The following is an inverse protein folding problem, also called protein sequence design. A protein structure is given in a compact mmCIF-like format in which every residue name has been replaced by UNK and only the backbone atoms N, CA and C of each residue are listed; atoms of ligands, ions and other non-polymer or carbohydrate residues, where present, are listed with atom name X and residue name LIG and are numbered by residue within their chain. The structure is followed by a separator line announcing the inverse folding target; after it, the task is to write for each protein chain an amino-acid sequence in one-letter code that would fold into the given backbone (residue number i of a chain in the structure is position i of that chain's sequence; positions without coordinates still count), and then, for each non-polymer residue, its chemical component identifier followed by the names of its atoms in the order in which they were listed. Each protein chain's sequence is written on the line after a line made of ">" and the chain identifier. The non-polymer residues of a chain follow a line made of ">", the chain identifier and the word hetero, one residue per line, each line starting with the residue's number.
data_IF_867666314627
#
_entry.id   IF_867666314627
#
_cell.length_a   1.000
_cell.length_b   1.000
_cell.length_c   1.000
_cell.angle_alpha   90.00
_cell.angle_beta   90.00
_cell.angle_gamma   90.00
#
_symmetry.space_group_name_H-M   'P 1'
#
loop_
_entity.id
_entity.type
_entity.pdbx_description
1 polymer ?
#
# COMPACT_ATOMS: atom_id res chain seq x y z
N UNK A 1 17.99 -1.45 6.83
CA UNK A 1 16.71 -0.03 7.13
C UNK A 1 16.15 -0.54 8.64
N UNK A 2 15.79 0.88 8.87
CA UNK A 2 14.75 0.80 10.23
C UNK A 2 13.15 1.58 9.62
N UNK A 3 12.25 0.31 9.48
CA UNK A 3 11.20 0.70 9.39
C UNK A 3 10.38 0.32 10.43
N UNK A 4 9.64 1.71 11.05
CA UNK A 4 8.15 1.44 11.96
C UNK A 4 7.07 0.80 11.02
N UNK A 5 6.39 -0.90 11.62
CA UNK A 5 5.64 -1.20 10.57
C UNK A 5 4.26 -1.63 11.71
N UNK A 6 3.15 -1.21 11.32
CA UNK A 6 2.15 -1.39 12.08
C UNK A 6 1.00 -2.57 11.23
N UNK A 7 0.52 -3.66 11.97
CA UNK A 7 -0.18 -4.64 11.14
C UNK A 7 -1.44 -3.79 11.13
N UNK A 8 -2.51 -3.89 10.24
CA UNK A 8 -3.77 -3.43 10.47
C UNK A 8 -4.71 -5.04 9.60
N UNK A 9 -6.05 -5.12 9.60
CA UNK A 9 -6.38 -5.97 9.18
C UNK A 9 -6.82 -6.07 7.58
N UNK A 10 -6.09 -4.85 6.96
CA UNK A 10 -6.02 -4.33 5.94
C UNK A 10 -4.95 -3.59 5.06
N UNK A 11 -3.64 -4.02 5.54
CA UNK A 11 -2.21 -3.37 5.02
C UNK A 11 -1.62 -3.37 6.11
N UNK A 12 -0.30 -3.11 5.75
CA UNK A 12 0.44 -2.42 6.69
C UNK A 12 0.63 -0.33 6.73
N UNK A 13 0.75 -0.36 8.25
CA UNK A 13 1.20 1.49 8.22
C UNK A 13 2.36 1.46 8.44
N UNK A 14 2.77 1.87 7.26
CA UNK A 14 4.86 1.85 7.77
C UNK A 14 5.32 3.20 7.79
N UNK A 15 6.21 3.49 8.31
CA UNK A 15 7.00 4.75 9.12
C UNK A 15 7.91 4.79 8.67
N UNK A 16 8.53 5.77 7.74
CA UNK A 16 9.95 6.14 7.10
C UNK A 16 10.43 6.98 7.64
N UNK A 17 12.06 6.71 8.06
CA UNK A 17 12.28 8.07 8.16
C UNK A 17 12.66 8.96 7.29
N UNK A 18 12.82 10.25 7.20
CA UNK A 18 13.21 11.33 5.79
C UNK A 18 14.42 10.38 4.95
N UNK A 19 15.57 10.55 6.17
CA UNK A 19 16.73 9.58 5.33
C UNK A 19 16.06 8.29 4.53
N UNK A 20 15.19 7.55 4.66
CA UNK A 20 14.94 6.20 4.26
C UNK A 20 13.90 6.64 2.64
N UNK A 21 13.20 7.65 2.73
CA UNK A 21 12.16 8.43 1.74
C UNK A 21 13.38 8.36 0.49
N UNK A 22 14.38 8.77 0.37
CA UNK A 22 14.79 8.67 -0.69
C UNK A 22 15.46 7.57 -1.27
N UNK A 23 15.49 6.29 -0.62
CA UNK A 23 15.41 5.48 -1.53
C UNK A 23 14.25 4.49 -2.39
N UNK A 24 13.03 5.57 -1.77
CA UNK A 24 11.73 5.15 -2.44
C UNK A 24 11.93 5.51 -3.62
N UNK A 25 11.98 4.23 -4.52
CA UNK A 25 11.63 4.33 -6.28
C UNK A 25 10.72 4.30 -6.60
N UNK A 26 10.22 6.01 -7.20
CA UNK A 26 8.81 6.41 -7.75
C UNK A 26 9.10 5.67 -9.86
N UNK A 27 8.82 4.05 -9.59
CA UNK A 27 8.67 3.48 -10.58
C UNK A 27 6.95 2.91 -11.11
N UNK A 28 6.85 2.92 -12.10
CA UNK A 28 5.23 1.77 -11.73
C UNK A 28 5.62 0.68 -11.37
N UNK A 29 4.51 0.04 -10.95
CA UNK A 29 3.76 -1.09 -10.82
C UNK A 29 3.22 -2.15 -11.49
N UNK A 30 3.79 -3.01 -11.76
CA UNK A 30 2.10 -4.41 -12.87
C UNK A 30 2.07 -4.54 -11.86
N UNK A 31 0.90 -4.82 -11.44
CA UNK A 31 0.07 -5.80 -10.73
C UNK A 31 -0.29 -7.32 -11.79
N UNK A 32 -0.61 -8.43 -11.12
CA UNK A 32 -0.69 -9.54 -11.53
C UNK A 32 -1.85 -9.52 -12.85
N UNK A 33 -2.99 -8.63 -12.60
CA UNK A 33 -3.96 -8.90 -13.80
C UNK A 33 -3.53 -8.15 -15.03
N UNK A 34 -1.92 -7.01 -15.19
CA UNK A 34 -1.31 -7.01 -16.39
C UNK A 34 -1.67 -5.11 -15.99
N UNK A 35 -2.51 -4.95 -15.35
CA UNK A 35 -2.83 -3.33 -15.09
C UNK A 35 -1.48 -2.67 -14.56
N UNK A 36 -1.27 -1.45 -14.72
CA UNK A 36 0.09 -0.56 -14.78
C UNK A 36 -0.60 0.48 -13.33
N UNK A 37 0.06 0.52 -12.29
CA UNK A 37 -0.19 1.85 -11.04
C UNK A 37 1.12 2.57 -11.49
N UNK A 38 0.77 4.16 -12.08
CA UNK A 38 2.45 4.71 -11.90
C UNK A 38 2.20 5.75 -10.37
N UNK A 39 3.37 6.33 -9.98
CA UNK A 39 3.24 6.99 -8.81
C UNK A 39 2.00 7.93 -9.61
N UNK A 40 1.46 8.45 -8.29
CA UNK A 40 0.01 9.42 -8.48
C UNK A 40 -1.51 9.02 -8.58
N UNK A 41 -1.27 7.61 -9.42
CA UNK A 41 -2.58 7.05 -9.38
C UNK A 41 -3.14 7.21 -8.11
N UNK A 42 -4.50 6.80 -8.87
CA UNK A 42 -5.46 6.64 -7.71
C UNK A 42 -7.12 5.64 -7.92
N UNK A 43 -7.36 5.05 -6.80
CA UNK A 43 -8.05 3.75 -7.09
C UNK A 43 -9.05 3.66 -5.73
N UNK A 44 -10.40 3.68 -6.00
CA UNK A 44 -10.95 3.06 -4.95
C UNK A 44 -10.70 1.48 -4.46
N UNK A 45 -10.64 0.67 -6.23
CA UNK A 45 -10.55 -0.22 -5.47
C UNK A 45 -9.39 -1.58 -6.52
N UNK A 46 -9.12 -2.55 -5.61
CA UNK A 46 -7.84 -3.60 -6.43
C UNK A 46 -8.71 -4.58 -6.35
N UNK A 47 -9.74 -5.20 -7.30
CA UNK A 47 -10.66 -6.18 -7.15
C UNK A 47 -9.52 -7.62 -7.22
N UNK A 48 -10.50 -8.63 -6.41
CA UNK A 48 -9.10 -9.58 -6.25
C UNK A 48 -9.60 -11.39 -7.13
N UNK A 49 -9.12 -12.02 -7.74
CA UNK A 49 -9.59 -13.52 -8.23
C UNK A 49 -10.19 -14.30 -6.71
N UNK A 50 -11.43 -14.65 -5.90
CA UNK A 50 -11.94 -15.23 -5.19
C UNK A 50 -11.30 -16.41 -4.68
N UNK A 51 -10.42 -16.64 -3.78
CA UNK A 51 -11.48 -17.92 -2.91
C UNK A 51 -11.30 -17.32 -1.05
N UNK A 52 -11.45 -17.80 -0.01
CA UNK A 52 -11.05 -17.61 1.50
C UNK A 52 -9.58 -17.45 1.92
N UNK A 53 -9.22 -16.28 1.32
CA UNK A 53 -7.92 -16.18 1.69
C UNK A 53 -7.29 -14.80 0.78
N UNK A 54 -8.32 -14.42 0.25
CA UNK A 54 -7.72 -13.77 -0.91
C UNK A 54 -8.28 -12.15 -0.86
N UNK A 55 -8.96 -11.72 -0.16
CA UNK A 55 -9.89 -10.46 -0.24
C UNK A 55 -9.48 -8.97 -0.70
N UNK A 56 -10.04 -9.00 -1.69
CA UNK A 56 -10.13 -7.28 -2.82
C UNK A 56 -10.02 -6.17 -1.16
N UNK A 57 -8.57 -5.26 -2.32
CA UNK A 57 -8.48 -3.94 -1.51
C UNK A 57 -10.02 -3.48 -1.71
N UNK A 58 -10.90 -2.99 -0.63
CA UNK A 58 -12.27 -2.17 -0.90
C UNK A 58 -11.98 -1.13 -0.17
N UNK A 59 -12.04 0.26 -0.68
CA UNK A 59 -11.93 1.63 0.57
C UNK A 59 -13.23 2.21 0.17
N UNK A 60 -13.83 2.51 2.02
CA UNK A 60 -15.07 3.16 2.35
C UNK A 60 -15.16 3.90 1.20
N UNK A 61 -16.46 4.25 1.03
CA UNK A 61 -16.97 5.20 0.26
C UNK A 61 -16.78 6.87 0.91
N UNK A 62 -16.46 7.87 -0.17
CA UNK A 62 -15.71 8.99 -0.11
C UNK A 62 -13.96 8.68 0.06
N UNK A 63 -13.39 7.82 -0.13
CA UNK A 63 -12.08 7.60 0.12
C UNK A 63 -11.68 7.20 -0.96
N UNK A 64 -10.08 7.38 -1.77
CA UNK A 64 -9.22 6.98 -2.60
C UNK A 64 -7.40 6.65 -2.28
N UNK A 65 -7.12 5.50 -2.94
CA UNK A 65 -5.70 5.42 -2.10
C UNK A 65 -4.60 5.81 -3.77
N UNK A 66 -4.09 6.64 -3.05
CA UNK A 66 -2.81 6.87 -4.34
C UNK A 66 -1.32 5.90 -4.01
N UNK A 67 -0.86 5.40 -5.26
CA UNK A 67 0.06 5.01 -5.69
C UNK A 67 1.51 6.24 -5.38
N UNK A 68 2.53 5.87 -4.42
CA UNK A 68 3.38 6.70 -4.35
C UNK A 68 4.62 5.94 -4.84
N UNK A 69 5.14 4.78 -4.43
CA UNK A 69 5.97 4.20 -5.07
C UNK A 69 6.73 2.59 -4.59
N UNK A 70 7.92 2.51 -4.44
CA UNK A 70 7.82 0.84 -3.81
C UNK A 70 9.31 1.29 -3.09
N UNK A 71 9.53 0.37 -2.10
CA UNK A 71 10.96 -0.11 -1.53
C UNK A 71 11.65 -0.99 -0.84
N UNK A 72 12.43 -1.42 -1.12
CA UNK A 72 13.56 -2.63 -0.68
C UNK A 72 13.72 -2.35 0.71
N UNK A 73 13.27 -3.44 1.39
CA UNK A 73 13.75 -3.75 2.57
C UNK A 73 14.65 -4.76 3.18
N UNK A 74 15.24 -5.02 4.52
CA UNK A 74 15.25 -6.37 4.84
C UNK A 74 14.74 -7.18 6.31
N UNK A 75 14.40 -7.96 6.36
CA UNK A 75 13.36 -8.57 7.21
C UNK A 75 13.86 -8.39 8.68
N UNK A 76 13.78 -9.70 9.97
CA UNK A 76 14.08 -9.64 10.58
C UNK A 76 15.15 -11.25 10.67
N UNK A 77 14.65 -11.99 9.46
CA UNK A 77 16.09 -13.13 8.90
C UNK A 77 16.65 -12.57 7.64
N UNK A 78 16.86 -10.95 7.59
CA UNK A 78 17.89 -10.54 7.00
C UNK A 78 17.51 -11.31 5.16
N UNK A 79 16.10 -11.44 4.96
CA UNK A 79 15.47 -11.46 3.81
C UNK A 79 15.30 -10.36 2.81
N UNK A 80 15.50 -9.84 1.72
CA UNK A 80 14.88 -9.08 1.34
C UNK A 80 13.79 -8.97 0.44
N UNK A 81 12.81 -7.93 1.06
CA UNK A 81 11.32 -7.68 0.97
C UNK A 81 11.16 -6.36 -0.06
N UNK A 82 9.83 -6.30 -0.85
CA UNK A 82 9.66 -4.97 -1.21
C UNK A 82 8.13 -4.77 -1.12
N UNK A 83 8.58 -3.62 -0.74
CA UNK A 83 6.70 -3.01 -0.46
C UNK A 83 6.44 -2.11 -1.48
N UNK A 84 5.29 -2.01 -1.92
CA UNK A 84 4.44 -1.25 -2.56
C UNK A 84 3.60 0.32 -1.56
N UNK A 85 4.33 1.23 -1.60
CA UNK A 85 4.01 2.36 -0.80
C UNK A 85 2.48 3.10 -1.54
N UNK A 86 1.31 3.59 -0.23
CA UNK A 86 0.40 4.10 -0.67
C UNK A 86 -0.15 5.35 0.33
N UNK A 87 -0.80 6.30 0.40
CA UNK A 87 -1.08 7.04 0.42
C UNK A 87 -2.62 6.69 0.54
N UNK A 88 -3.78 7.45 1.66
CA UNK A 88 -5.37 7.57 1.48
C UNK A 88 -5.86 9.05 1.59
N UNK A 89 -6.77 9.22 0.66
CA UNK A 89 -7.15 10.59 1.56
C UNK A 89 -8.78 10.30 1.27
N UNK A 90 -9.39 11.35 1.93
CA UNK A 90 -11.21 11.75 1.66
C UNK A 90 -11.36 12.58 0.92
N UNK A 91 -12.08 12.06 -0.13
CA UNK A 91 -12.09 12.97 -1.56
C UNK A 91 -12.77 14.14 -1.08
N UNK A 92 -13.60 14.47 -0.38
CA UNK A 92 -14.40 15.55 0.03
C UNK A 92 -13.28 17.03 0.35
N UNK A 93 -12.65 16.75 1.13
CA UNK A 93 -11.31 17.68 1.82
C UNK A 93 -10.27 17.49 1.59
N UNK A 94 -9.37 16.18 0.94
CA UNK A 94 -8.20 15.98 0.63
C UNK A 94 -7.58 15.37 2.28
N UNK A 95 -8.04 15.03 3.25
CA UNK A 95 -7.78 14.46 4.51
C UNK A 95 -7.25 13.16 4.27
N UNK A 96 -5.86 13.36 4.35
CA UNK A 96 -4.95 11.80 4.40
C UNK A 96 -5.77 10.86 5.79
N UNK A 97 -5.85 9.35 5.75
CA UNK A 97 -5.75 8.57 6.51
C UNK A 97 -5.06 8.44 7.62
N UNK A 98 -3.65 8.82 7.10
CA UNK A 98 -2.59 8.43 7.94
C UNK A 98 -1.93 9.73 8.70
N UNK A 99 -3.38 11.01 8.90
CA UNK A 99 -2.94 12.44 9.69
C UNK A 99 -2.74 12.13 10.74
N UNK A 100 -3.42 11.26 11.55
CA UNK A 100 -3.14 11.04 12.94
C UNK A 100 -1.91 10.61 13.46
N UNK A 101 -1.56 9.37 12.79
CA UNK A 101 0.33 9.37 12.71
C UNK A 101 1.08 10.34 12.39
N UNK A 102 1.23 11.18 11.24
CA UNK A 102 1.72 12.26 10.85
C UNK A 102 1.62 13.12 12.09
N UNK A 103 1.07 13.43 12.80
CA UNK A 103 0.89 14.34 13.88
C UNK A 103 1.44 13.90 14.96
N UNK A 104 1.41 12.03 15.38
CA UNK A 104 2.39 11.62 16.52
C UNK A 104 3.53 11.85 16.37
N UNK A 105 3.72 11.46 15.48
CA UNK A 105 5.27 11.13 14.74
C UNK A 105 5.72 11.89 13.90
N UNK A 106 5.91 13.71 13.82
CA UNK A 106 6.30 13.97 12.65
C UNK A 106 7.15 13.97 12.11
N UNK A 107 8.01 12.86 12.52
CA UNK A 107 10.01 12.62 12.02
C UNK A 107 9.92 11.79 11.04
N UNK A 108 8.98 10.68 11.37
CA UNK A 108 8.41 9.63 9.92
C UNK A 108 7.48 10.21 9.04
N UNK A 109 7.57 10.21 7.91
CA UNK A 109 6.63 9.87 6.71
C UNK A 109 5.74 8.32 6.98
N UNK A 110 4.65 8.57 6.75
CA UNK A 110 3.78 7.04 6.70
C UNK A 110 3.28 7.08 5.94
N UNK A 111 3.30 5.95 5.37
CA UNK A 111 2.40 4.99 4.31
C UNK A 111 1.26 3.68 4.75
N UNK A 112 0.43 3.63 4.22
CA UNK A 112 -0.44 2.33 4.14
C UNK A 112 0.99 1.38 2.53
N UNK A 113 1.27 0.32 3.65
CA UNK A 113 2.45 -0.92 2.59
C UNK A 113 1.53 -1.84 2.27
N UNK A 114 2.11 -2.42 1.23
CA UNK A 114 1.77 -3.51 1.07
C UNK A 114 2.81 -4.87 0.24
N UNK A 115 3.57 -5.96 0.93
CA UNK A 115 4.43 -6.43 0.16
C UNK A 115 4.39 -6.82 -1.19
N UNK A 116 5.57 -6.90 -1.70
CA UNK A 116 5.04 -7.31 -3.05
C UNK A 116 5.62 -8.93 -3.23
N UNK A 117 4.90 -9.51 -3.58
CA UNK A 117 4.74 -11.05 -3.65
C UNK A 117 4.64 -11.67 -4.96
N UNK A 118 5.65 -12.84 -5.04
CA UNK A 118 5.74 -13.49 -6.24
C UNK A 118 6.10 -12.56 -7.52
N UNK A 119 6.82 -13.58 -8.26
CA UNK A 119 7.09 -13.02 -9.94
C UNK A 119 5.88 -12.10 -10.45
N UNK A 120 5.12 -11.80 -10.06
CA UNK A 120 3.52 -11.71 -10.98
C UNK A 120 3.09 -10.12 -10.72
N UNK A 121 3.38 -9.75 -9.34
CA UNK A 121 3.27 -8.78 -8.76
C UNK A 121 2.02 -8.32 -8.01
N UNK A 122 1.60 -9.19 -7.14
CA UNK A 122 0.85 -9.46 -6.03
C UNK A 122 1.24 -9.10 -4.89
N UNK A 123 0.06 -8.20 -4.44
CA UNK A 123 0.11 -7.61 -3.02
C UNK A 123 -0.37 -8.53 -2.21
N UNK A 124 0.48 -8.07 -0.63
CA UNK A 124 0.02 -9.31 0.43
C UNK A 124 0.08 -8.07 1.62
N UNK A 125 -0.17 -8.58 2.67
CA UNK A 125 0.19 -8.52 3.61
C UNK A 125 -0.33 -9.26 4.93
N UNK A 126 0.33 -9.02 6.48
CA UNK A 126 0.41 -10.01 7.63
C UNK A 126 -0.80 -8.99 8.26
N UNK A 127 -1.98 -9.66 8.71
CA UNK A 127 -3.28 -9.19 9.60
C UNK A 127 -2.34 -9.16 10.91
N UNK A 128 -3.49 -8.68 11.72
CA UNK A 128 -3.04 -8.44 13.14
C UNK A 128 -3.35 -9.62 14.09
N UNK A 129 -3.77 -10.54 13.56
CA UNK A 129 -4.27 -11.88 14.14
C UNK A 129 -2.89 -13.04 13.20
N UNK A 130 -2.03 -12.40 12.83
CA UNK A 130 -0.50 -13.05 11.83
C UNK A 130 -0.89 -13.86 10.87
N UNK A 131 -2.40 -14.22 10.48
CA UNK A 131 -3.24 -14.38 8.91
C UNK A 131 -2.62 -13.61 7.80
N UNK A 132 -1.97 -14.45 7.19
CA UNK A 132 -1.22 -13.58 5.59
C UNK A 132 -2.33 -13.40 4.81
N UNK A 133 -2.74 -12.34 3.78
CA UNK A 133 -3.33 -12.23 2.89
C UNK A 133 -2.60 -11.97 1.83
N UNK A 134 -3.31 -12.70 0.98
CA UNK A 134 -2.72 -12.22 -0.82
C UNK A 134 -3.89 -11.39 -1.58
N UNK A 135 -3.36 -10.78 -2.22
CA UNK A 135 -4.16 -10.00 -3.39
C UNK A 135 -3.49 -10.19 -4.53
N UNK A 136 -4.33 -11.20 -5.68
CA UNK A 136 -4.28 -11.44 -6.66
C UNK A 136 -5.22 -10.96 -7.32
N UNK A 137 -4.72 -9.67 -8.08
CA UNK A 137 -5.27 -8.67 -9.01
C UNK A 137 -6.45 -9.59 -9.77
N UNK A 138 -7.49 -8.91 -10.00
CA UNK A 138 -8.41 -9.35 -11.20
C UNK A 138 -8.62 -7.57 -12.30
N UNK A 139 -8.50 -6.90 -11.56
CA UNK A 139 -8.65 -5.18 -11.98
C UNK A 139 -8.69 -4.11 -10.94
N UNK A 140 -8.46 -2.99 -11.29
CA UNK A 140 -8.73 -2.16 -10.84
C UNK A 140 -9.57 -0.88 -11.17
N UNK A 141 -10.50 -0.49 -9.63
CA UNK A 141 -11.29 0.67 -10.08
C UNK A 141 -10.95 1.81 -10.30
N UNK A 142 -10.59 2.16 -10.75
CA UNK A 142 -9.52 4.04 -11.10
C UNK A 142 -10.67 4.91 -10.50
N UNK A 143 -9.82 5.97 -9.42
CA UNK A 143 -10.66 7.46 -9.42
C UNK A 143 -10.08 8.09 -10.03
N UNK A 144 -10.93 8.22 -10.55
CA UNK A 144 -11.10 9.97 -11.41
C UNK A 144 -11.75 11.16 -10.77
N UNK A 145 -11.25 12.04 -10.30
CA UNK A 145 -11.53 13.86 -9.52
C UNK A 145 -12.37 14.04 -11.14
N UNK A 146 -13.62 13.92 -10.63
CA UNK A 146 -14.45 15.39 -11.62
C UNK A 146 -13.71 16.34 -11.65
N UNK A 147 -13.58 16.91 -12.93
CA UNK A 147 -12.94 18.29 -13.13
C UNK A 147 -13.86 19.09 -13.34
#
# INVERSE_FOLDING_TARGET
>A
MELEVYRTDSGFIVGLPQSEIKKVLKVPFQMACGEILSPGDKFTEIESKGSSGLPPIVLSEGWYQQYFGRIKFKDAAGEEKELALFDAFQVENGRSALENKRNSNPTLTWFIGYTIIGAQGELGYETRSRSIRVITCSGIVRYEALD
#
